data_IF_127026366309
#
_entry.id   IF_127026366309
#
_cell.length_a   1.000
_cell.length_b   1.000
_cell.length_c   1.000
_cell.angle_alpha   90.00
_cell.angle_beta   90.00
_cell.angle_gamma   90.00
#
_symmetry.space_group_name_H-M   'P 1'
#
loop_
_entity.id
_entity.type
_entity.pdbx_description
1 polymer ?
#
# COMPACT_ATOMS: atom_id res chain seq x y z
N UNK A 1 6.93 23.43 -25.26
CA UNK A 1 5.67 22.78 -24.61
C UNK A 1 6.67 21.16 -24.26
N UNK A 2 6.28 20.76 -22.65
CA UNK A 2 6.05 19.28 -21.91
C UNK A 2 4.75 18.81 -22.52
N UNK A 3 5.10 17.73 -23.64
CA UNK A 3 4.07 16.93 -24.01
C UNK A 3 3.00 16.58 -22.60
N UNK A 4 2.11 16.48 -22.59
CA UNK A 4 0.89 15.96 -21.68
C UNK A 4 2.08 14.88 -20.77
N UNK A 5 2.26 14.37 -19.50
CA UNK A 5 3.20 13.46 -19.42
C UNK A 5 2.01 12.59 -18.10
N UNK A 6 1.47 11.59 -18.92
CA UNK A 6 0.17 11.03 -17.33
C UNK A 6 1.10 10.57 -15.92
N UNK A 7 -0.11 10.09 -15.17
CA UNK A 7 0.83 9.64 -14.00
C UNK A 7 2.00 8.87 -14.39
N UNK A 8 3.30 8.98 -13.94
CA UNK A 8 4.24 7.73 -13.83
C UNK A 8 4.07 6.52 -12.47
N UNK A 9 3.30 5.55 -12.52
CA UNK A 9 3.51 4.70 -11.33
C UNK A 9 4.46 3.43 -11.29
N UNK A 10 5.66 3.80 -10.28
CA UNK A 10 7.06 3.22 -10.31
C UNK A 10 6.45 2.09 -8.74
N UNK A 11 6.89 0.86 -9.47
CA UNK A 11 7.01 -0.33 -8.61
C UNK A 11 8.23 -0.30 -7.84
N UNK A 12 8.65 -0.68 -6.83
CA UNK A 12 9.85 -0.27 -6.00
C UNK A 12 10.29 -1.66 -6.52
N UNK A 13 12.09 -1.95 -6.81
CA UNK A 13 12.55 -3.05 -6.86
C UNK A 13 12.47 -3.39 -5.37
N UNK A 14 12.48 -5.26 -5.49
CA UNK A 14 13.06 -5.45 -3.84
C UNK A 14 14.79 -5.40 -3.95
N UNK A 15 15.31 -5.11 -2.96
CA UNK A 15 16.94 -5.20 -2.59
C UNK A 15 16.89 -6.02 -1.76
N UNK A 16 16.29 -6.71 -1.15
CA UNK A 16 16.55 -7.83 -0.39
C UNK A 16 15.83 -9.42 -1.02
N UNK A 17 16.11 -10.49 -0.02
CA UNK A 17 15.65 -11.60 -0.51
C UNK A 17 14.09 -11.50 0.11
N UNK A 18 13.83 -10.99 1.08
CA UNK A 18 12.40 -10.79 1.20
C UNK A 18 10.91 -10.43 0.44
N UNK A 19 9.86 -11.35 0.65
CA UNK A 19 8.82 -9.93 -0.50
C UNK A 19 8.71 -8.44 -0.07
N UNK A 20 8.32 -7.73 -0.83
CA UNK A 20 7.84 -6.18 -0.30
C UNK A 20 6.97 -6.04 -1.02
N UNK A 21 6.33 -4.70 -0.67
CA UNK A 21 5.43 -3.63 -1.08
C UNK A 21 5.90 -2.08 -0.67
N UNK A 22 5.91 -1.57 -2.40
CA UNK A 22 6.40 -0.16 -2.55
C UNK A 22 6.38 0.15 -3.60
N UNK A 23 5.43 1.55 -3.47
CA UNK A 23 5.32 2.40 -5.40
C UNK A 23 4.96 3.81 -4.48
N UNK A 24 5.80 4.41 -5.76
CA UNK A 24 5.53 6.19 -5.84
C UNK A 24 4.94 5.91 -6.79
N UNK A 25 3.93 7.19 -7.25
CA UNK A 25 3.28 7.44 -8.30
C UNK A 25 3.41 8.90 -7.99
N UNK A 26 4.04 9.43 -9.48
CA UNK A 26 4.44 10.54 -9.78
C UNK A 26 3.49 11.68 -10.81
N UNK A 27 2.45 12.41 -9.91
CA UNK A 27 1.32 13.30 -10.96
C UNK A 27 2.15 14.23 -12.06
N UNK A 28 1.60 14.43 -12.93
CA UNK A 28 1.69 15.55 -13.91
C UNK A 28 2.73 16.94 -13.70
N UNK A 29 2.52 17.08 -12.61
CA UNK A 29 3.10 18.38 -11.80
C UNK A 29 3.97 17.89 -11.23
N UNK A 30 4.53 16.76 -10.88
CA UNK A 30 5.39 15.84 -10.03
C UNK A 30 5.14 15.87 -8.28
N UNK A 31 3.85 15.54 -8.52
CA UNK A 31 3.74 15.57 -6.68
C UNK A 31 3.28 14.06 -6.49
N UNK A 32 4.13 13.42 -4.95
CA UNK A 32 4.33 12.24 -4.82
C UNK A 32 3.52 11.63 -4.23
N UNK A 33 2.90 10.28 -4.60
CA UNK A 33 2.17 9.14 -3.58
C UNK A 33 3.15 8.70 -3.80
N UNK A 34 3.15 8.21 -2.32
CA UNK A 34 3.81 7.03 -1.84
C UNK A 34 2.75 6.02 -1.03
N UNK A 35 2.68 4.73 -1.74
CA UNK A 35 2.36 3.75 -1.01
C UNK A 35 3.70 2.47 -0.54
N UNK A 36 2.82 1.95 1.24
CA UNK A 36 3.83 1.35 1.61
C UNK A 36 5.22 1.87 1.75
N UNK A 37 6.36 0.87 1.18
CA UNK A 37 8.01 1.33 1.23
C UNK A 37 8.89 -0.02 0.62
N UNK A 38 8.07 -1.05 1.41
CA UNK A 38 8.73 -2.09 1.68
C UNK A 38 10.03 -2.23 3.00
N UNK A 39 10.83 -3.67 3.09
CA UNK A 39 11.72 -3.71 4.08
C UNK A 39 12.48 -2.73 4.58
N UNK A 40 13.54 -2.79 5.62
CA UNK A 40 14.45 -1.46 5.90
C UNK A 40 15.41 -1.63 4.93
N UNK A 41 15.93 -2.87 4.70
CA UNK A 41 16.55 -3.13 3.38
C UNK A 41 16.26 -2.03 1.81
N UNK A 42 15.36 -2.01 1.99
CA UNK A 42 14.63 -0.92 0.93
C UNK A 42 14.89 0.31 0.56
N UNK A 43 15.03 1.07 2.48
CA UNK A 43 14.83 2.19 2.43
C UNK A 43 16.21 3.35 1.56
N UNK A 44 17.43 2.69 1.21
CA UNK A 44 18.50 3.38 0.60
C UNK A 44 17.46 3.92 -1.12
N UNK A 45 16.88 2.60 -1.81
CA UNK A 45 16.58 3.24 -2.81
C UNK A 45 15.00 4.05 -2.86
N UNK A 46 14.00 3.70 -2.03
CA UNK A 46 12.89 4.33 -1.26
C UNK A 46 13.53 6.00 -1.60
N UNK A 47 14.23 6.11 -1.25
CA UNK A 47 14.69 7.64 -0.48
C UNK A 47 15.51 7.96 -1.32
N UNK A 48 16.08 7.14 -2.30
CA UNK A 48 16.69 7.98 -3.62
C UNK A 48 15.98 8.26 -4.79
N UNK A 49 14.97 7.39 -5.09
CA UNK A 49 13.14 7.68 -5.86
C UNK A 49 12.96 8.78 -5.28
N UNK A 50 12.38 8.99 -4.00
CA UNK A 50 12.15 10.17 -3.64
C UNK A 50 12.85 11.77 -3.69
N UNK A 51 13.87 11.59 -3.40
CA UNK A 51 14.63 12.58 -3.86
C UNK A 51 14.92 12.95 -5.75
N UNK A 52 14.79 11.83 -6.59
CA UNK A 52 15.23 12.20 -7.87
C UNK A 52 13.46 12.83 -8.51
N UNK A 53 12.71 12.57 -7.89
CA UNK A 53 11.09 13.44 -7.85
C UNK A 53 10.85 14.43 -6.74
N UNK A 54 11.92 15.14 -6.71
CA UNK A 54 11.83 16.33 -5.80
C UNK A 54 12.16 16.32 -4.31
N UNK A 55 12.16 15.08 -3.63
CA UNK A 55 12.62 15.26 -2.11
C UNK A 55 11.39 15.49 -1.22
N UNK A 56 10.04 15.07 -2.16
CA UNK A 56 8.81 15.59 -0.67
C UNK A 56 8.06 14.68 -1.50
N UNK A 57 7.21 13.75 -0.20
CA UNK A 57 6.34 13.08 -0.53
C UNK A 57 5.00 13.76 -0.28
N UNK A 58 3.87 14.25 -1.15
CA UNK A 58 2.68 14.66 -0.53
C UNK A 58 1.88 14.12 0.27
N UNK A 59 1.72 12.67 -0.47
CA UNK A 59 0.17 11.90 0.15
C UNK A 59 1.29 10.31 0.78
N UNK A 60 1.35 9.67 1.52
CA UNK A 60 1.68 8.56 2.30
C UNK A 60 1.15 7.47 2.85
N UNK A 61 0.31 6.62 1.97
CA UNK A 61 -0.27 5.90 2.80
C UNK A 61 0.48 4.60 2.81
N UNK A 62 0.02 3.85 3.90
CA UNK A 62 0.27 2.86 4.76
C UNK A 62 -1.01 2.04 4.72
N UNK A 63 -0.46 0.55 4.27
CA UNK A 63 -1.24 -0.41 3.76
C UNK A 63 -1.50 -1.13 5.02
N UNK A 64 -0.81 -1.97 5.36
CA UNK A 64 -1.13 -2.50 6.82
C UNK A 64 0.31 -2.95 7.67
N UNK A 65 0.46 -3.19 8.92
CA UNK A 65 1.68 -3.28 9.94
C UNK A 65 2.24 -4.52 9.50
N UNK A 66 2.66 -4.86 8.03
CA UNK A 66 3.77 -5.47 8.43
C UNK A 66 5.14 -5.23 7.71
N UNK A 67 5.99 -5.71 8.32
CA UNK A 67 7.50 -5.12 8.19
C UNK A 67 7.90 -4.98 6.68
N UNK A 68 7.23 -5.92 5.63
CA UNK A 68 7.91 -5.77 4.13
C UNK A 68 6.84 -4.86 3.36
N UNK A 69 5.97 -3.94 4.23
CA UNK A 69 5.16 -3.10 3.64
C UNK A 69 5.61 -1.45 4.68
N UNK A 70 5.69 -1.63 6.01
CA UNK A 70 6.00 -0.04 6.79
C UNK A 70 7.59 0.11 7.15
N UNK A 71 8.44 -0.58 7.07
CA UNK A 71 9.78 -0.82 7.69
C UNK A 71 10.91 0.72 7.32
N UNK A 72 10.35 0.68 5.81
CA UNK A 72 10.62 2.44 5.38
C UNK A 72 9.97 2.95 6.32
N UNK A 73 8.83 3.25 6.30
CA UNK A 73 8.34 4.63 6.71
C UNK A 73 8.79 4.35 8.46
N UNK A 74 8.89 3.41 8.84
CA UNK A 74 9.56 2.90 10.42
C UNK A 74 11.03 3.77 10.47
N UNK A 75 11.92 2.80 9.46
CA UNK A 75 13.60 4.18 9.28
C UNK A 75 12.82 5.56 8.86
N UNK A 76 11.98 6.51 8.58
CA UNK A 76 11.30 7.74 8.13
C UNK A 76 10.95 8.32 9.72
N UNK A 77 10.87 7.65 10.36
CA UNK A 77 10.53 8.04 11.53
C UNK A 77 11.32 7.93 12.54
N UNK A 78 12.23 7.16 12.44
CA UNK A 78 13.17 7.03 13.13
C UNK A 78 14.67 7.84 13.42
N UNK A 79 14.65 7.99 12.06
CA UNK A 79 16.06 8.91 11.76
C UNK A 79 15.71 9.55 10.16
N UNK A 80 14.56 11.01 10.37
CA UNK A 80 14.69 11.78 9.56
C UNK A 80 15.59 12.30 8.72
N UNK A 81 15.58 12.14 7.48
CA UNK A 81 16.54 12.71 6.51
C UNK A 81 15.70 14.39 6.00
N UNK A 82 17.08 15.17 6.57
CA UNK A 82 16.92 16.30 6.57
C UNK A 82 16.62 17.00 4.99
N UNK A 83 16.47 16.13 3.98
CA UNK A 83 16.43 16.62 2.66
C UNK A 83 15.26 16.34 1.60
N UNK A 84 14.43 15.40 2.90
CA UNK A 84 13.16 14.85 2.37
C UNK A 84 12.30 15.25 3.43
N UNK A 85 11.16 15.60 2.94
CA UNK A 85 9.68 16.03 3.56
C UNK A 85 8.27 15.19 3.04
N UNK A 86 7.39 15.15 4.08
CA UNK A 86 6.29 14.37 4.07
C UNK A 86 4.77 15.27 4.26
N UNK A 87 4.18 15.48 3.37
CA UNK A 87 3.21 16.18 3.52
C UNK A 87 2.32 15.42 4.35
N UNK A 88 1.44 14.18 4.73
CA UNK A 88 0.66 13.76 5.32
C UNK A 88 0.90 12.17 5.28
N UNK A 89 0.72 11.53 6.32
CA UNK A 89 1.42 9.86 6.04
C UNK A 89 -0.53 9.75 6.55
N UNK A 90 -0.96 8.91 5.62
CA UNK A 90 -2.18 7.96 5.99
C UNK A 90 -2.59 6.47 6.58
N UNK A 91 -2.83 6.41 7.08
CA UNK A 91 -3.13 4.65 7.94
C UNK A 91 -4.08 4.68 8.39
N UNK A 92 -4.53 3.52 8.76
CA UNK A 92 -5.39 2.62 9.57
C UNK A 92 -5.61 2.06 11.09
N UNK A 93 -5.14 2.47 12.61
CA UNK A 93 -4.40 1.62 13.00
C UNK A 93 -4.94 0.31 13.45
N UNK A 94 -4.10 -0.93 13.40
CA UNK A 94 -5.11 -1.66 14.42
C UNK A 94 -5.83 -1.72 15.61
N UNK A 95 -6.76 -2.28 16.29
CA UNK A 95 -7.77 -1.92 17.12
C UNK A 95 -6.44 -2.48 18.66
N UNK A 96 -6.79 -1.88 19.88
CA UNK A 96 -5.69 -1.61 20.99
C UNK A 96 -6.03 -2.68 21.30
N UNK A 97 -6.95 -3.55 21.64
CA UNK A 97 -7.32 -4.87 21.93
C UNK A 97 -6.67 -6.25 21.40
N UNK A 98 -6.09 -6.10 20.56
CA UNK A 98 -5.55 -6.53 19.43
C UNK A 98 -4.71 -7.76 20.44
N UNK A 99 -5.36 -8.90 20.62
CA UNK A 99 -5.13 -10.04 21.03
C UNK A 99 -4.28 -10.78 19.78
N UNK A 100 -3.22 -11.29 19.34
CA UNK A 100 -3.22 -12.16 18.29
C UNK A 100 -3.89 -13.74 18.90
N UNK A 101 -4.49 -14.09 18.04
CA UNK A 101 -5.42 -15.55 18.47
C UNK A 101 -4.11 -16.27 17.19
N UNK A 102 -3.55 -16.18 16.34
CA UNK A 102 -2.62 -16.99 15.64
C UNK A 102 -1.29 -16.55 15.66
N UNK A 103 -0.66 -17.83 15.87
CA UNK A 103 0.65 -17.49 16.30
C UNK A 103 1.73 -16.73 15.64
N UNK A 104 1.23 -15.66 14.91
CA UNK A 104 1.14 -14.98 14.24
C UNK A 104 2.44 -14.18 14.73
N UNK A 105 4.01 -13.76 13.98
CA UNK A 105 5.34 -13.48 14.54
C UNK A 105 4.54 -11.98 14.57
N UNK A 106 4.06 -11.52 13.43
CA UNK A 106 3.21 -9.88 13.13
C UNK A 106 2.82 -8.83 13.88
N UNK A 107 3.13 -9.49 15.45
CA UNK A 107 2.64 -8.52 16.70
C UNK A 107 3.81 -7.69 16.84
N UNK A 108 4.74 -8.12 16.61
CA UNK A 108 6.40 -6.82 16.29
C UNK A 108 5.68 -5.85 16.04
N UNK A 109 5.81 -6.31 14.51
CA UNK A 109 6.12 -5.38 13.26
C UNK A 109 4.13 -4.51 13.70
N UNK A 110 3.14 -4.95 14.13
CA UNK A 110 2.07 -3.62 14.88
C UNK A 110 2.54 -2.71 16.42
N UNK A 111 3.31 -3.37 17.01
CA UNK A 111 4.06 -2.63 18.33
C UNK A 111 4.69 -1.52 17.66
N UNK A 112 6.09 -1.73 16.24
CA UNK A 112 6.41 -1.29 15.49
C UNK A 112 6.20 -0.11 14.89
N UNK A 113 5.21 -0.50 14.26
CA UNK A 113 4.94 0.49 13.42
C UNK A 113 3.58 1.63 14.95
N UNK A 114 3.10 1.55 15.88
CA UNK A 114 2.02 2.52 16.42
C UNK A 114 3.74 2.81 17.05
N UNK A 115 4.47 2.62 17.10
CA UNK A 115 6.17 3.22 18.03
C UNK A 115 6.35 4.90 16.83
N UNK A 116 6.26 4.06 15.66
CA UNK A 116 6.86 4.74 14.81
C UNK A 116 5.87 6.39 14.45
N UNK A 117 4.57 5.48 14.63
CA UNK A 117 3.60 6.34 14.55
C UNK A 117 3.20 7.74 15.62
N UNK A 118 4.04 7.16 16.85
CA UNK A 118 4.15 8.72 18.11
C UNK A 118 5.11 8.93 17.75
N UNK A 119 6.09 9.10 17.09
CA UNK A 119 7.54 9.43 16.85
C UNK A 119 8.15 10.41 15.94
N UNK A 120 7.19 9.82 14.49
CA UNK A 120 7.08 10.15 13.36
C UNK A 120 6.96 11.90 13.32
N UNK A 121 8.09 12.95 13.31
CA UNK A 121 8.02 14.19 12.99
C UNK A 121 6.88 14.68 12.00
N UNK A 122 5.96 13.86 10.94
CA UNK A 122 5.31 14.03 10.26
C UNK A 122 3.66 13.99 10.26
N UNK A 123 3.20 14.97 9.48
CA UNK A 123 1.50 14.99 10.05
C UNK A 123 0.41 13.42 9.68
N UNK A 124 0.11 13.03 10.64
CA UNK A 124 -0.48 12.13 10.59
C UNK A 124 -2.20 11.69 10.66
N UNK A 125 -2.64 11.45 9.82
CA UNK A 125 -4.07 10.83 9.61
C UNK A 125 -4.64 9.42 9.28
N UNK A 126 -5.63 9.60 10.40
CA UNK A 126 -6.33 8.02 10.73
C UNK A 126 -7.31 8.04 9.55
N UNK A 127 -7.41 7.05 8.75
CA UNK A 127 -8.07 6.93 7.14
C UNK A 127 -9.48 6.53 8.03
N UNK A 128 -10.81 7.08 7.00
CA UNK A 128 -12.18 6.55 7.46
C UNK A 128 -12.47 6.04 6.11
N UNK A 129 -13.62 5.27 5.91
CA UNK A 129 -14.48 4.73 4.83
C UNK A 129 -15.27 5.53 3.80
N UNK A 130 -14.95 5.81 2.65
CA UNK A 130 -15.30 6.87 1.94
C UNK A 130 -14.79 8.35 2.28
N UNK A 131 -13.92 8.45 3.07
CA UNK A 131 -12.87 9.43 2.46
C UNK A 131 -12.07 9.47 1.13
N UNK A 132 -11.61 10.73 0.62
CA UNK A 132 -11.40 11.08 -0.47
C UNK A 132 -10.25 12.10 -0.28
N UNK A 133 -8.88 11.90 -0.96
CA UNK A 133 -7.97 12.77 -1.02
C UNK A 133 -7.76 13.56 -2.70
N UNK A 134 -7.45 14.57 -2.68
CA UNK A 134 -6.77 15.10 -3.97
C UNK A 134 -5.33 15.56 -4.01
N UNK A 135 -4.66 15.16 -5.11
CA UNK A 135 -3.78 15.98 -5.17
C UNK A 135 -3.76 16.58 -6.86
N UNK A 136 -3.37 17.11 -7.45
CA UNK A 136 -3.22 17.75 -9.06
C UNK A 136 -4.45 16.88 -9.51
N UNK A 137 -4.40 16.52 -10.56
CA UNK A 137 -5.11 15.45 -11.23
C UNK A 137 -5.66 14.08 -10.53
N UNK A 138 -5.22 13.94 -9.72
CA UNK A 138 -5.69 12.27 -8.70
C UNK A 138 -6.54 12.64 -7.39
N UNK A 139 -6.91 11.86 -7.92
CA UNK A 139 -7.81 11.20 -6.64
C UNK A 139 -7.97 9.93 -6.21
N UNK A 140 -7.89 10.06 -4.61
CA UNK A 140 -7.63 8.80 -4.08
C UNK A 140 -8.86 8.66 -2.96
N UNK A 141 -10.01 7.40 -3.46
CA UNK A 141 -10.88 6.97 -2.72
C UNK A 141 -10.42 6.01 -2.07
N UNK A 142 -10.77 6.27 -0.84
CA UNK A 142 -10.60 4.83 0.43
C UNK A 142 -12.22 3.75 0.64
N UNK A 143 -11.98 3.07 -0.04
CA UNK A 143 -12.64 2.04 -0.30
C UNK A 143 -13.02 0.84 0.88
N UNK A 144 -11.65 0.92 1.96
CA UNK A 144 -11.82 -0.26 3.26
C UNK A 144 -10.67 0.21 3.91
N UNK A 145 -10.95 0.01 5.16
CA UNK A 145 -10.05 0.47 6.23
C UNK A 145 -9.89 -0.84 7.54
N UNK A 146 -9.63 -1.06 8.62
CA UNK A 146 -9.42 -1.84 9.41
C UNK A 146 -10.99 -2.17 10.10
N UNK A 147 -11.04 -4.16 9.77
CA UNK A 147 -12.24 -4.38 10.47
C UNK A 147 -11.49 -4.95 11.46
N UNK A 148 -11.98 -4.59 12.58
CA UNK A 148 -11.63 -5.49 14.28
C UNK A 148 -12.21 -6.74 14.43
N UNK A 149 -13.73 -6.84 13.57
CA UNK A 149 -14.45 -8.13 13.96
C UNK A 149 -13.83 -9.45 13.03
N UNK A 150 -12.80 -9.40 11.97
CA UNK A 150 -12.14 -10.12 11.34
C UNK A 150 -10.88 -10.67 12.36
N UNK A 151 -10.95 -12.13 12.28
CA UNK A 151 -9.88 -12.53 13.04
C UNK A 151 -8.93 -13.60 12.53
N UNK A 152 -9.36 -13.90 11.42
CA UNK A 152 -8.55 -15.19 10.69
C UNK A 152 -7.44 -14.03 9.70
N UNK A 153 -6.12 -14.54 9.61
CA UNK A 153 -5.53 -13.91 8.78
C UNK A 153 -5.15 -12.40 9.11
N UNK A 154 -4.89 -11.71 10.59
CA UNK A 154 -5.23 -11.15 11.48
C UNK A 154 -4.74 -9.72 10.57
N UNK A 155 -3.45 -9.36 10.41
CA UNK A 155 -2.29 -8.86 9.96
C UNK A 155 -2.85 -7.99 8.47
N UNK A 156 -2.76 -9.26 7.79
CA UNK A 156 -3.15 -8.91 6.45
C UNK A 156 -4.25 -8.34 6.07
N UNK A 157 -5.72 -8.82 6.86
CA UNK A 157 -6.49 -8.33 7.43
C UNK A 157 -6.82 -6.86 7.52
N UNK A 158 -6.23 -6.34 8.38
CA UNK A 158 -5.95 -5.11 8.32
C UNK A 158 -5.95 -3.97 7.17
N UNK A 159 -5.25 -4.64 6.09
CA UNK A 159 -5.08 -3.85 5.00
C UNK A 159 -6.20 -3.08 4.58
N UNK A 160 -5.90 -1.52 4.24
CA UNK A 160 -6.24 -0.79 3.70
C UNK A 160 -6.76 -0.80 2.27
N UNK A 161 -7.79 -0.31 1.37
CA UNK A 161 -8.31 -0.78 0.32
C UNK A 161 -8.22 0.90 -0.59
N UNK A 162 -7.87 1.09 -1.17
CA UNK A 162 -8.08 2.13 -1.81
C UNK A 162 -7.87 2.14 -3.39
N UNK A 163 -8.84 2.94 -4.20
CA UNK A 163 -8.47 3.52 -5.37
C UNK A 163 -8.29 4.73 -5.97
N UNK A 164 -7.40 4.42 -6.90
CA UNK A 164 -5.89 6.11 -7.29
C UNK A 164 -7.37 6.27 -8.47
N UNK A 165 -7.15 7.23 -9.27
CA UNK A 165 -8.23 8.08 -9.99
C UNK A 165 -7.30 9.06 -10.34
N UNK A 166 -6.56 8.82 -11.92
CA UNK A 166 -5.58 9.73 -12.46
C UNK A 166 -6.80 10.81 -13.66
N UNK A 167 -7.61 11.38 -13.46
CA UNK A 167 -8.37 12.21 -15.10
C UNK A 167 -7.16 13.12 -15.81
N UNK A 168 -7.36 12.63 -16.85
CA UNK A 168 -6.94 13.06 -17.92
C UNK A 168 -7.25 14.56 -18.72
N UNK A 169 -6.47 15.38 -19.11
CA UNK A 169 -6.92 16.19 -19.58
C UNK A 169 -7.57 16.80 -20.60
N UNK A 170 -7.37 15.91 -21.47
CA UNK A 170 -8.39 15.59 -22.98
C UNK A 170 -9.81 14.77 -22.83
N UNK A 171 -10.18 14.21 -21.56
CA UNK A 171 -11.00 13.54 -20.96
C UNK A 171 -11.07 11.71 -20.51
N UNK A 172 -12.09 11.07 -19.69
CA UNK A 172 -11.66 9.70 -19.45
C UNK A 172 -10.44 9.97 -18.19
N UNK A 173 -10.24 8.90 -17.81
CA UNK A 173 -9.82 8.35 -17.16
C UNK A 173 -8.81 7.01 -16.31
N UNK A 174 -7.86 7.29 -16.06
CA UNK A 174 -7.17 5.65 -15.41
C UNK A 174 -7.45 5.23 -13.57
N UNK A 175 -7.47 3.93 -13.63
CA UNK A 175 -8.20 3.77 -12.43
C UNK A 175 -7.13 2.70 -11.67
N UNK A 176 -6.35 2.65 -10.82
CA UNK A 176 -6.06 1.51 -10.08
C UNK A 176 -6.52 1.37 -8.32
N UNK A 177 -6.62 0.02 -8.14
CA UNK A 177 -6.77 -0.43 -6.89
C UNK A 177 -5.33 -1.10 -6.39
N UNK A 178 -5.17 -0.65 -5.13
CA UNK A 178 -4.11 -1.17 -3.95
C UNK A 178 -5.21 -1.87 -2.86
N UNK A 179 -5.02 -3.35 -2.87
CA UNK A 179 -5.46 -4.30 -1.49
C UNK A 179 -4.62 -4.58 -0.99
N UNK A 180 -3.08 -3.86 -1.06
CA UNK A 180 -2.19 -4.62 0.09
C UNK A 180 -1.83 -6.15 -0.08
N UNK A 181 -1.86 -6.52 0.93
CA UNK A 181 -2.22 -8.08 1.45
C UNK A 181 -3.25 -8.46 2.00
N UNK A 182 -4.65 -7.72 1.63
CA UNK A 182 -6.24 -8.33 1.94
C UNK A 182 -6.27 -9.75 1.69
N UNK A 183 -6.18 -10.46 2.53
CA UNK A 183 -7.06 -11.82 3.19
C UNK A 183 -8.86 -12.39 2.73
N UNK A 184 -8.66 -13.64 2.37
CA UNK A 184 -9.95 -13.81 1.92
C UNK A 184 -10.88 -13.39 2.54
N UNK A 185 -11.23 -13.08 4.03
CA UNK A 185 -12.18 -12.78 4.51
C UNK A 185 -12.63 -11.17 4.17
N UNK A 186 -11.23 -10.30 4.05
CA UNK A 186 -11.20 -9.06 3.99
C UNK A 186 -11.67 -8.80 2.86
N UNK A 187 -11.43 -9.48 1.68
CA UNK A 187 -12.11 -9.05 0.66
C UNK A 187 -13.82 -9.68 0.18
N UNK A 188 -14.05 -10.95 1.31
CA UNK A 188 -15.37 -11.18 0.89
C UNK A 188 -16.31 -9.79 1.94
N UNK A 189 -15.91 -9.02 2.86
CA UNK A 189 -16.60 -8.02 3.28
C UNK A 189 -16.19 -6.95 2.47
N UNK A 190 -15.56 -6.70 1.35
CA UNK A 190 -15.28 -5.59 0.24
C UNK A 190 -16.27 -6.01 -0.44
N UNK A 191 -16.35 -7.25 -0.73
CA UNK A 191 -17.49 -7.24 -1.82
C UNK A 191 -19.12 -7.07 -1.48
N UNK A 192 -18.71 -7.55 0.04
CA UNK A 192 -20.46 -7.20 0.84
C UNK A 192 -20.97 -5.65 0.72
N UNK A 193 -19.92 -5.22 1.16
CA UNK A 193 -19.60 -3.68 1.50
C UNK A 193 -19.92 -2.88 0.23
N UNK A 194 -19.87 -3.38 -1.43
CA UNK A 194 -19.84 -2.52 -2.66
C UNK A 194 -21.32 -3.25 -3.37
N UNK A 195 -21.79 -4.33 -2.64
CA UNK A 195 -22.92 -4.54 -3.46
C UNK A 195 -24.38 -3.83 -2.78
N UNK A 196 -25.50 -3.34 -3.81
CA UNK A 196 -25.14 -4.64 -5.49
C UNK A 196 -24.46 -3.95 -6.22
N UNK A 197 -24.03 -2.64 -6.26
CA UNK A 197 -23.01 -1.98 -7.22
C UNK A 197 -21.78 -1.80 -7.08
N UNK A 198 -21.10 -2.95 -7.90
CA UNK A 198 -19.97 -2.89 -7.45
C UNK A 198 -18.82 -2.02 -8.29
N UNK A 199 -19.60 -0.70 -8.90
CA UNK A 199 -18.79 0.19 -9.62
C UNK A 199 -17.76 1.06 -9.01
N UNK A 200 -17.36 0.52 -7.79
CA UNK A 200 -16.80 1.52 -6.68
C UNK A 200 -15.52 0.66 -7.39
N UNK A 201 -15.01 -0.33 -7.33
CA UNK A 201 -14.45 -1.73 -7.60
C UNK A 201 -13.66 -1.48 -9.28
N UNK A 202 -14.22 -0.57 -10.19
CA UNK A 202 -13.74 -1.12 -11.50
C UNK A 202 -12.99 -0.21 -11.85
N UNK A 203 -11.77 -1.05 -12.09
CA UNK A 203 -10.34 -0.14 -12.14
C UNK A 203 -9.73 -0.78 -13.59
N UNK A 204 -8.81 -0.14 -13.94
CA UNK A 204 -8.02 -0.26 -14.89
C UNK A 204 -6.76 -1.41 -15.04
N UNK A 205 -6.48 -0.93 -13.57
CA UNK A 205 -5.43 -1.84 -12.75
C UNK A 205 -5.55 -1.99 -11.42
N UNK A 206 -4.98 -3.06 -11.03
CA UNK A 206 -4.78 -4.10 -9.88
C UNK A 206 -3.62 -3.96 -9.02
N UNK A 207 -3.35 -3.66 -7.69
CA UNK A 207 -1.94 -4.46 -7.19
C UNK A 207 -2.60 -5.62 -6.72
N UNK A 208 -1.50 -6.63 -7.17
CA UNK A 208 -2.01 -8.01 -6.61
C UNK A 208 -2.26 -8.27 -4.88
N UNK A 209 -2.90 -9.04 -4.55
CA UNK A 209 -2.98 -9.12 -2.86
C UNK A 209 -1.71 -9.71 -2.74
N UNK A 210 -1.05 -9.95 -1.48
CA UNK A 210 -0.44 -10.13 -0.79
C UNK A 210 0.61 -11.41 -1.17
N UNK A 211 1.14 -9.96 -2.25
CA UNK A 211 2.22 -10.42 -3.46
C UNK A 211 2.22 -11.94 -4.12
N UNK A 212 0.75 -12.29 -4.98
CA UNK A 212 0.18 -13.11 -5.28
C UNK A 212 0.02 -14.63 -4.68
N UNK A 213 0.09 -14.62 -3.38
CA UNK A 213 -0.36 -15.24 -2.53
C UNK A 213 -1.21 -15.61 -1.69
N UNK A 214 -2.13 -16.18 -1.01
CA UNK A 214 -3.21 -16.27 0.06
C UNK A 214 -3.95 -14.79 0.29
N UNK A 215 -4.03 -14.30 -0.68
CA UNK A 215 -4.87 -13.09 -0.93
C UNK A 215 -5.90 -12.99 -1.00
N UNK A 216 -7.00 -11.78 -1.43
CA UNK A 216 -8.48 -12.16 -2.04
C UNK A 216 -8.62 -13.27 -3.40
N UNK A 217 -9.81 -13.46 -2.80
CA UNK A 217 -10.00 -14.71 -3.72
C UNK A 217 -10.69 -13.79 -5.03
N UNK A 218 -10.91 -14.98 -6.11
CA UNK A 218 -10.83 -14.50 -7.70
C UNK A 218 -12.27 -13.48 -7.74
N UNK A 219 -13.24 -13.48 -6.83
CA UNK A 219 -14.73 -12.57 -7.19
C UNK A 219 -14.31 -11.42 -6.92
N UNK A 220 -12.87 -11.30 -6.21
CA UNK A 220 -12.44 -9.66 -6.47
C UNK A 220 -11.96 -8.92 -7.08
N UNK A 221 -11.19 -9.33 -7.99
CA UNK A 221 -10.40 -9.62 -9.26
C UNK A 221 -11.52 -9.19 -10.27
N UNK A 222 -12.62 -10.67 -10.55
CA UNK A 222 -13.77 -10.44 -11.50
C UNK A 222 -14.53 -8.86 -11.12
N UNK A 223 -15.00 -8.66 -10.09
CA UNK A 223 -15.25 -7.44 -9.52
C UNK A 223 -14.69 -6.16 -10.02
N UNK A 224 -13.71 -6.03 -9.58
CA UNK A 224 -12.32 -4.84 -10.13
C UNK A 224 -12.30 -5.24 -11.60
N UNK A 225 -12.12 -6.07 -12.46
CA UNK A 225 -12.01 -6.26 -14.01
C UNK A 225 -11.34 -5.91 -14.56
N UNK A 226 -9.88 -5.55 -13.83
CA UNK A 226 -8.65 -5.38 -14.23
C UNK A 226 -7.64 -5.53 -15.79
N UNK A 227 -7.31 -4.54 -16.75
CA UNK A 227 -6.30 -4.54 -17.64
C UNK A 227 -5.27 -5.37 -17.37
N UNK A 228 -4.69 -4.88 -16.34
CA UNK A 228 -3.45 -4.65 -15.58
C UNK A 228 -3.60 -5.32 -14.60
N UNK A 229 -2.25 -5.92 -14.30
CA UNK A 229 -2.14 -6.72 -12.73
C UNK A 229 -0.18 -6.01 -12.30
N UNK A 230 -0.21 -5.61 -10.97
CA UNK A 230 0.95 -5.06 -10.53
C UNK A 230 1.28 -6.20 -9.78
N UNK A 231 2.53 -7.35 -9.94
CA UNK A 231 2.80 -8.40 -8.76
C UNK A 231 3.85 -7.93 -8.23
N UNK A 232 3.73 -7.45 -6.65
CA UNK A 232 4.88 -6.86 -5.75
C UNK A 232 5.57 -8.04 -5.47
N UNK A 233 6.02 -9.15 -6.09
CA UNK A 233 6.35 -10.58 -5.72
C UNK A 233 7.95 -10.73 -6.23
N UNK A 234 8.41 -11.08 -4.98
CA UNK A 234 10.17 -11.66 -5.35
C UNK A 234 10.34 -12.93 -6.23
N UNK A 235 11.61 -12.84 -6.74
CA UNK A 235 11.62 -14.15 -8.16
C UNK A 235 11.56 -15.70 -7.16
N UNK A 236 11.60 -15.53 -6.35
CA UNK A 236 11.86 -16.86 -5.70
C UNK A 236 10.31 -17.44 -5.38
N UNK A 237 9.11 -16.37 -5.03
CA UNK A 237 7.58 -16.52 -4.98
C UNK A 237 7.15 -16.78 -6.37
N UNK A 238 7.66 -16.12 -7.27
CA UNK A 238 6.95 -15.83 -9.01
C UNK A 238 7.51 -17.23 -9.59
N UNK A 239 8.63 -17.94 -9.42
CA UNK A 239 9.43 -19.03 -9.89
C UNK A 239 8.76 -20.34 -9.13
N UNK A 240 8.11 -20.27 -7.93
CA UNK A 240 7.96 -21.20 -6.75
C UNK A 240 9.34 -21.77 -6.62
N UNK A 241 9.98 -21.43 -6.62
CA UNK A 241 11.63 -21.98 -6.51
C UNK A 241 12.07 -22.13 -5.10
N UNK A 242 12.26 -23.30 -4.41
CA UNK A 242 12.17 -23.55 -2.93
C UNK A 242 13.42 -22.89 -2.59
N UNK A 243 13.96 -22.19 -1.99
CA UNK A 243 15.04 -21.51 -1.38
C UNK A 243 15.27 -19.56 -0.75
N UNK A 244 14.40 -19.31 -1.18
CA UNK A 244 13.71 -17.83 -0.29
C UNK A 244 14.04 -17.27 0.63
N UNK A 245 13.89 -18.34 1.43
CA UNK A 245 13.96 -17.75 2.95
C UNK A 245 14.91 -19.55 3.85
N UNK A 246 15.99 -19.09 4.20
CA UNK A 246 16.98 -19.93 5.05
C UNK A 246 16.37 -18.92 6.36
N UNK A 247 15.90 -19.94 7.38
CA UNK A 247 15.35 -20.13 8.67
C UNK A 247 17.09 -19.77 9.08
N UNK A 248 17.60 -18.68 9.61
CA UNK A 248 18.48 -18.34 10.24
C UNK A 248 20.26 -18.17 9.32
N UNK A 249 20.45 -17.04 8.59
CA UNK A 249 21.54 -16.35 8.46
C UNK A 249 20.81 -14.78 8.76
#
# INVERSE_FOLDING_TARGET
>A
MRGDVDMKIIQLHNSTISQMMGYLLITDHGKVIAVDGGTEGDAPEFKRLVRENGGHIDLWFLTHPHHDHHDVFVNFSEHPEPDITVGLVCYSPAPEDFTVRDQDQSINDVIQLRKAIKITPYPVHVLEVGESFETDNVKIDILRVVNKNIKEDFVNNLSVVFRVTEEFAEGGNFKMIFLGDLGVRGGDELLSACMPDLSALKADAVQMAHHGQNGVEFPVYEAISPRYAFWPTPDWLWTNTPGGWEPGT
#
